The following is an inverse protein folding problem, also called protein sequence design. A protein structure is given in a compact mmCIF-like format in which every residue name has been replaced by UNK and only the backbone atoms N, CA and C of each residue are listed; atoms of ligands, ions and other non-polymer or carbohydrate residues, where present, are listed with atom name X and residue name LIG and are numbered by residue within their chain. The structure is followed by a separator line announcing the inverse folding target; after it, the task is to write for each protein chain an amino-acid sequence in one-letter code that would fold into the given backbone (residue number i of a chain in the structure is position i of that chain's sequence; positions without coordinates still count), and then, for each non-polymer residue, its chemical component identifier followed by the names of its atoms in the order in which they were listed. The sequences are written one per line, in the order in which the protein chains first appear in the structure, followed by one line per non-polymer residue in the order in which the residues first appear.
data_IF_560235194935
#
_entry.id   IF_560235194935
#
_cell.length_a   1.000
_cell.length_b   1.000
_cell.length_c   1.000
_cell.angle_alpha   90.00
_cell.angle_beta   90.00
_cell.angle_gamma   90.00
#
_symmetry.space_group_name_H-M   'P 1'
#
loop_
_entity.id
_entity.type
_entity.pdbx_description
1 polymer ?
#
# COMPACT_ATOMS: atom_id res chain seq x y z
N UNK A 1 -23.48 -66.12 0.09
CA UNK A 1 -22.36 -65.50 -0.18
C UNK A 1 -22.69 -63.98 -0.89
N UNK A 2 -22.44 -62.85 0.19
CA UNK A 2 -22.40 -61.69 -0.66
C UNK A 2 -21.20 -60.60 0.27
N UNK A 3 -20.77 -60.49 -1.22
CA UNK A 3 -19.74 -59.79 -1.03
C UNK A 3 -19.56 -58.63 -1.27
N UNK A 4 -19.06 -57.56 -0.42
CA UNK A 4 -18.85 -56.16 -0.53
C UNK A 4 -18.13 -55.26 -1.55
N UNK A 5 -18.72 -54.81 -2.59
CA UNK A 5 -17.74 -54.33 -3.65
C UNK A 5 -18.09 -52.51 -3.06
N UNK A 6 -16.42 -52.49 -2.41
CA UNK A 6 -16.18 -50.88 -1.99
C UNK A 6 -16.08 -49.86 -2.70
N UNK A 7 -16.83 -48.78 -2.87
CA UNK A 7 -16.71 -47.76 -3.39
C UNK A 7 -15.06 -47.15 -2.91
N UNK A 8 -14.44 -47.39 -4.22
CA UNK A 8 -13.04 -46.67 -4.32
C UNK A 8 -13.48 -45.06 -4.04
N UNK A 9 -13.75 -44.24 -3.02
CA UNK A 9 -13.37 -42.78 -3.52
C UNK A 9 -11.83 -42.15 -3.07
N UNK A 10 -11.38 -42.11 -4.15
CA UNK A 10 -10.12 -41.34 -4.33
C UNK A 10 -10.76 -39.99 -4.16
N UNK A 11 -10.10 -39.98 -2.92
CA UNK A 11 -10.31 -38.20 -2.36
C UNK A 11 -9.04 -37.65 -3.30
N UNK A 12 -9.51 -36.84 -4.16
CA UNK A 12 -8.42 -35.78 -5.07
C UNK A 12 -7.80 -34.47 -3.50
N UNK A 13 -7.13 -34.89 -2.96
CA UNK A 13 -6.96 -33.80 -2.11
C UNK A 13 -6.55 -32.83 -2.93
N UNK A 14 -7.52 -31.82 -3.58
CA UNK A 14 -6.93 -30.09 -4.03
C UNK A 14 -5.90 -29.79 -2.81
N UNK A 15 -5.18 -29.25 -3.38
CA UNK A 15 -3.66 -29.09 -2.95
C UNK A 15 -3.90 -27.26 -2.62
N UNK A 16 -4.47 -27.35 -1.07
CA UNK A 16 -4.81 -25.76 -0.77
C UNK A 16 -3.72 -25.04 -0.89
N UNK A 17 -3.50 -23.87 -1.78
CA UNK A 17 -2.38 -23.57 -2.37
C UNK A 17 -2.19 -22.19 -1.00
N UNK A 18 -1.05 -21.67 -0.54
CA UNK A 18 -0.58 -20.80 0.53
C UNK A 18 -1.91 -19.20 0.74
N UNK A 19 -2.65 -18.96 -0.23
CA UNK A 19 -3.51 -17.58 -0.62
C UNK A 19 -4.68 -18.07 -0.58
N UNK A 20 -5.16 -19.38 -0.75
CA UNK A 20 -6.30 -19.73 -1.24
C UNK A 20 -7.49 -18.68 -0.09
N UNK A 21 -7.22 -18.43 1.13
CA UNK A 21 -8.17 -17.50 2.25
C UNK A 21 -8.10 -16.30 1.89
N UNK A 22 -7.13 -15.89 1.15
CA UNK A 22 -7.08 -14.47 0.78
C UNK A 22 -8.25 -13.97 -0.41
N UNK A 23 -9.05 -12.96 0.07
CA UNK A 23 -10.29 -12.73 -0.72
C UNK A 23 -9.73 -11.92 -1.36
N UNK A 24 -10.47 -11.81 -3.34
CA UNK A 24 -10.25 -10.43 -3.82
C UNK A 24 -11.14 -9.07 -3.40
N UNK A 25 -11.83 -9.13 -2.48
CA UNK A 25 -12.97 -8.20 -2.30
C UNK A 25 -12.09 -7.32 -1.11
N UNK A 26 -11.05 -7.49 -0.87
CA UNK A 26 -10.48 -6.79 0.73
C UNK A 26 -9.97 -5.44 -0.45
N UNK A 27 -9.41 -4.35 0.27
CA UNK A 27 -8.30 -3.20 -0.48
C UNK A 27 -7.10 -4.03 -1.03
N UNK A 28 -6.48 -3.30 -1.87
CA UNK A 28 -5.20 -3.94 -2.57
C UNK A 28 -4.05 -3.97 -1.08
N UNK A 29 -4.00 -2.87 -0.43
CA UNK A 29 -3.09 -2.81 1.07
C UNK A 29 -3.56 -3.88 1.51
N UNK A 30 -4.58 -4.56 2.20
CA UNK A 30 -4.57 -5.30 3.36
C UNK A 30 -4.13 -6.53 2.24
N UNK A 31 -4.93 -6.41 1.14
CA UNK A 31 -4.22 -8.15 0.28
C UNK A 31 -2.74 -8.08 -0.06
N UNK A 32 -2.08 -7.26 0.16
CA UNK A 32 -1.16 -7.05 -0.21
C UNK A 32 -0.23 -7.75 0.95
N UNK A 33 -0.32 -6.91 2.07
CA UNK A 33 -0.18 -7.20 4.11
C UNK A 33 -0.41 -8.96 3.62
N UNK A 34 -1.80 -9.41 3.73
CA UNK A 34 -1.46 -10.98 3.42
C UNK A 34 -0.80 -11.80 2.57
N UNK A 35 -0.58 -11.36 2.14
CA UNK A 35 0.16 -12.06 0.73
C UNK A 35 1.49 -12.42 1.31
N UNK A 36 2.17 -11.29 1.92
CA UNK A 36 3.12 -11.26 2.22
C UNK A 36 3.53 -11.42 3.79
N UNK A 37 2.30 -11.91 4.58
CA UNK A 37 2.61 -12.14 6.02
C UNK A 37 2.67 -13.98 5.59
N UNK A 38 1.66 -14.68 4.47
CA UNK A 38 1.50 -16.19 4.47
C UNK A 38 2.77 -16.36 3.44
N UNK A 39 3.49 -15.48 2.98
CA UNK A 39 4.90 -15.91 2.27
C UNK A 39 6.10 -16.15 3.98
N UNK A 40 5.79 -15.43 4.39
CA UNK A 40 6.90 -15.09 5.70
C UNK A 40 6.41 -16.38 6.58
N UNK A 41 5.53 -17.09 6.67
CA UNK A 41 4.50 -18.06 7.22
C UNK A 41 5.70 -19.07 6.71
N UNK A 42 6.06 -19.45 5.48
CA UNK A 42 7.06 -20.49 4.90
C UNK A 42 8.38 -20.30 4.72
N UNK A 43 8.89 -18.91 5.40
CA UNK A 43 9.94 -18.83 5.81
C UNK A 43 10.55 -17.71 4.31
N UNK A 44 9.76 -17.43 3.45
CA UNK A 44 9.88 -16.11 2.70
C UNK A 44 9.81 -14.98 2.86
N UNK A 45 10.90 -14.55 3.80
CA UNK A 45 10.82 -13.19 4.30
C UNK A 45 11.88 -12.56 4.13
N UNK A 46 12.60 -11.24 4.39
CA UNK A 46 13.74 -10.67 4.55
C UNK A 46 13.82 -10.98 5.69
N UNK A 47 15.35 -10.84 5.47
CA UNK A 47 16.09 -10.99 7.06
C UNK A 47 16.21 -10.02 7.97
N UNK A 48 16.03 -8.86 7.35
CA UNK A 48 16.28 -7.91 8.63
C UNK A 48 15.32 -6.20 7.71
N UNK A 49 15.43 -5.42 8.54
CA UNK A 49 14.65 -4.56 8.44
C UNK A 49 15.95 -3.35 6.96
N UNK A 50 16.94 -3.79 7.26
CA UNK A 50 18.20 -2.96 6.37
C UNK A 50 17.67 -3.44 4.91
N UNK A 51 17.90 -4.70 4.64
CA UNK A 51 17.22 -5.28 3.63
C UNK A 51 15.88 -4.50 3.00
N UNK A 52 15.06 -4.47 3.92
CA UNK A 52 13.53 -4.03 3.49
C UNK A 52 13.87 -2.31 2.48
N UNK A 53 14.66 -1.72 3.34
CA UNK A 53 15.31 -0.10 3.01
C UNK A 53 15.88 -0.24 1.53
N UNK A 54 16.55 -1.39 1.74
CA UNK A 54 17.13 -1.53 0.20
C UNK A 54 16.57 -1.85 -0.78
N UNK A 55 15.57 -2.43 -0.68
CA UNK A 55 14.70 -2.76 -1.79
C UNK A 55 13.67 -1.92 -1.97
N UNK A 56 13.38 -0.80 -0.93
CA UNK A 56 12.50 0.38 -1.62
C UNK A 56 13.24 0.98 -2.31
N UNK A 57 14.92 1.26 -2.37
CA UNK A 57 15.36 2.24 -3.02
C UNK A 57 15.76 1.24 -4.30
N UNK A 58 15.88 0.16 -4.75
CA UNK A 58 15.72 -0.08 -5.72
C UNK A 58 15.25 -0.15 -6.51
N UNK A 59 13.75 -0.71 -5.85
CA UNK A 59 12.60 -0.48 -6.59
C UNK A 59 12.09 1.17 -7.44
N UNK A 60 12.41 2.28 -6.32
CA UNK A 60 12.42 3.45 -6.64
C UNK A 60 13.57 3.77 -8.04
N UNK A 61 14.87 3.37 -8.00
CA UNK A 61 15.56 3.00 -8.90
C UNK A 61 15.14 2.70 -10.48
N UNK A 62 14.24 1.73 -10.37
CA UNK A 62 13.71 1.16 -11.63
C UNK A 62 12.44 1.50 -12.15
N UNK A 63 11.56 2.49 -11.25
CA UNK A 63 10.41 3.51 -11.28
C UNK A 63 10.95 4.64 -12.48
N UNK A 64 12.60 4.71 -11.82
CA UNK A 64 13.51 6.35 -13.05
C UNK A 64 13.72 5.82 -13.87
N UNK A 65 14.00 4.59 -14.08
CA UNK A 65 14.67 3.68 -15.13
C UNK A 65 13.42 3.56 -15.91
N UNK A 66 12.33 3.23 -15.93
CA UNK A 66 11.59 2.95 -16.54
C UNK A 66 10.00 4.15 -17.03
N UNK A 67 10.64 5.46 -16.64
CA UNK A 67 9.63 6.65 -16.23
C UNK A 67 9.02 6.80 -17.53
N UNK A 68 9.72 6.19 -19.05
CA UNK A 68 9.52 6.48 -20.38
C UNK A 68 8.53 5.25 -21.05
N UNK A 69 8.36 4.51 -20.16
CA UNK A 69 7.39 3.48 -20.54
C UNK A 69 6.30 2.87 -19.94
N UNK A 70 5.19 3.44 -19.95
CA UNK A 70 3.93 3.32 -19.27
C UNK A 70 3.49 1.94 -18.83
N UNK A 71 3.48 0.90 -19.67
CA UNK A 71 3.53 -0.09 -18.82
C UNK A 71 4.38 -0.78 -17.97
N UNK A 72 5.78 -0.91 -17.73
CA UNK A 72 6.37 -0.80 -17.24
C UNK A 72 6.75 -0.01 -15.94
N UNK A 73 5.88 1.79 -15.83
CA UNK A 73 6.32 1.98 -14.88
C UNK A 73 4.94 1.62 -14.13
N UNK A 74 4.18 1.48 -14.58
CA UNK A 74 3.02 0.76 -13.78
C UNK A 74 3.21 -0.22 -13.11
N UNK A 75 3.90 -1.21 -13.48
CA UNK A 75 4.48 -2.12 -12.66
C UNK A 75 5.63 -2.01 -11.66
N UNK A 76 6.48 -1.06 -11.94
CA UNK A 76 7.89 -0.56 -10.73
C UNK A 76 6.65 0.23 -9.93
N UNK A 77 5.72 1.31 -10.28
CA UNK A 77 5.42 1.58 -9.20
C UNK A 77 4.61 0.90 -8.17
N UNK A 78 3.63 -0.22 -8.93
CA UNK A 78 2.99 -1.19 -8.45
C UNK A 78 4.10 -2.30 -6.73
N UNK A 79 5.22 -2.12 -7.63
CA UNK A 79 6.16 -3.49 -6.90
C UNK A 79 7.08 -2.34 -5.93
N UNK A 80 7.41 -0.89 -6.29
CA UNK A 80 7.70 0.06 -4.84
C UNK A 80 6.50 0.01 -3.91
N UNK A 81 4.60 0.65 -4.50
CA UNK A 81 3.96 -0.05 -2.81
C UNK A 81 3.98 -1.08 -2.44
N UNK A 82 4.24 -2.37 -2.85
CA UNK A 82 4.63 -3.66 -2.04
C UNK A 82 5.93 -3.61 -1.54
N UNK A 83 6.56 -3.19 -1.36
CA UNK A 83 7.82 -3.01 -0.53
C UNK A 83 7.50 -2.25 0.30
N UNK A 84 6.70 -0.43 0.12
CA UNK A 84 6.75 -0.31 1.44
C UNK A 84 5.45 -0.52 2.30
N UNK A 85 4.51 -1.88 1.87
CA UNK A 85 4.03 -2.52 2.73
C UNK A 85 4.50 -3.19 3.38
N UNK A 86 5.72 -3.63 3.03
CA UNK A 86 6.70 -4.88 3.57
C UNK A 86 7.27 -4.28 4.44
N UNK A 87 7.59 -3.04 4.51
CA UNK A 87 8.28 -2.32 5.36
C UNK A 87 7.14 -1.58 6.86
N UNK A 88 6.14 -1.72 6.32
CA UNK A 88 5.02 -1.23 7.04
C UNK A 88 4.76 -2.54 7.90
N UNK A 89 4.51 -3.82 7.10
CA UNK A 89 4.52 -5.33 8.32
C UNK A 89 5.65 -5.26 9.13
N UNK A 90 6.82 -5.46 8.85
CA UNK A 90 8.10 -5.10 9.35
C UNK A 90 7.83 -4.17 10.27
N UNK A 91 7.61 -3.25 10.65
CA UNK A 91 7.26 -2.19 11.64
C UNK A 91 6.08 -2.16 12.84
N UNK A 92 5.40 -3.64 12.54
CA UNK A 92 4.09 -3.25 12.90
C UNK A 92 2.75 -2.25 12.50
N UNK A 93 3.02 -1.43 11.33
CA UNK A 93 2.00 -0.59 10.84
C UNK A 93 1.43 -0.89 10.18
N UNK A 94 -0.10 -1.11 10.67
CA UNK A 94 -1.38 -1.21 9.41
C UNK A 94 -1.23 0.24 8.57
N UNK A 95 -1.09 -0.61 7.21
CA UNK A 95 -1.23 0.19 5.71
C UNK A 95 -2.01 1.01 5.23
N UNK A 96 -2.99 0.38 5.91
CA UNK A 96 -4.60 0.91 5.51
C UNK A 96 -5.01 2.00 6.19
N UNK A 97 -4.75 2.04 7.32
CA UNK A 97 -4.61 2.89 8.74
C UNK A 97 -3.88 4.54 8.38
N UNK A 98 -2.29 3.59 8.22
CA UNK A 98 -1.34 4.61 7.66
C UNK A 98 -1.78 5.50 6.47
N UNK A 99 -2.09 5.10 5.11
CA UNK A 99 -3.02 6.07 4.27
C UNK A 99 -4.05 7.08 4.45
N UNK A 100 -4.76 5.87 4.67
CA UNK A 100 -6.19 6.86 5.79
C UNK A 100 -5.48 7.91 6.74
N UNK A 101 -5.08 8.28 7.54
CA UNK A 101 -4.08 9.39 8.43
C UNK A 101 -3.51 10.08 7.62
N UNK A 102 -2.80 9.66 6.51
CA UNK A 102 -2.06 10.63 5.87
C UNK A 102 -2.94 11.81 4.81
N UNK A 103 -4.18 10.74 4.05
CA UNK A 103 -5.54 11.36 3.39
C UNK A 103 -6.38 12.36 4.14
N UNK A 104 -6.35 12.28 5.55
CA UNK A 104 -6.69 12.87 6.29
C UNK A 104 -6.30 14.19 6.76
N UNK A 105 -4.99 14.14 6.94
CA UNK A 105 -4.17 14.76 7.27
C UNK A 105 -4.02 16.02 6.07
N UNK A 106 -3.83 15.87 4.57
CA UNK A 106 -3.65 16.36 3.88
C UNK A 106 -4.70 17.07 2.99
N UNK A 107 -6.16 17.02 3.90
CA UNK A 107 -7.74 17.24 3.35
C UNK A 107 -7.62 18.37 4.74
N UNK A 108 -6.97 18.02 6.06
CA UNK A 108 -7.09 19.27 6.70
C UNK A 108 -6.79 20.30 6.80
N UNK A 109 -5.19 19.39 6.05
CA UNK A 109 -4.24 20.92 5.61
C UNK A 109 -4.82 22.12 4.42
N UNK A 110 -5.43 21.45 3.29
CA UNK A 110 -6.35 21.82 2.27
C UNK A 110 -7.39 22.68 2.80
N UNK A 111 -8.34 22.22 3.79
CA UNK A 111 -9.57 23.07 3.70
C UNK A 111 -8.92 24.19 4.94
N UNK A 112 -7.82 23.98 6.02
CA UNK A 112 -7.12 25.04 6.04
C UNK A 112 -6.98 26.41 5.22
N UNK A 113 -6.34 26.23 4.39
CA UNK A 113 -5.76 26.96 2.80
C UNK A 113 -6.82 27.52 2.52
N UNK A 114 -8.32 26.41 2.22
CA UNK A 114 -9.28 27.48 1.74
C UNK A 114 -10.07 28.44 2.15
N UNK A 115 -10.38 27.90 3.80
CA UNK A 115 -10.87 28.94 4.86
C UNK A 115 -10.18 29.99 4.50
N UNK A 116 -8.98 29.60 5.10
CA UNK A 116 -7.84 31.01 5.19
C UNK A 116 -8.04 31.91 4.02
N UNK A 117 -7.72 31.43 2.76
CA UNK A 117 -7.85 32.15 1.81
C UNK A 117 -9.05 33.15 1.78
N UNK A 118 -10.36 31.94 1.77
CA UNK A 118 -11.87 32.81 1.33
C UNK A 118 -11.70 33.64 2.70
N UNK A 119 -11.27 33.73 3.80
CA UNK A 119 -11.80 34.90 4.64
C UNK A 119 -10.17 36.18 4.65
N UNK A 120 -9.58 35.95 3.43
CA UNK A 120 -8.88 36.92 2.92
C UNK A 120 -9.33 37.42 1.56
N UNK A 121 -10.62 37.21 1.29
CA UNK A 121 -11.07 38.05 -0.19
C UNK A 121 -10.85 37.00 -1.52
N UNK A 122 -9.78 35.92 -1.11
CA UNK A 122 -8.86 35.32 -2.20
C UNK A 122 -9.84 33.94 -2.43
N UNK A 123 -9.70 33.05 -3.32
CA UNK A 123 -10.00 31.56 -4.00
C UNK A 123 -8.53 31.26 -3.78
N UNK A 124 -8.40 29.82 -4.32
CA UNK A 124 -7.66 28.60 -4.72
C UNK A 124 -7.44 28.87 -6.04
N UNK A 125 -8.05 29.37 -6.95
CA UNK A 125 -7.84 29.41 -8.45
C UNK A 125 -7.10 30.82 -8.56
N UNK A 126 -7.50 31.69 -7.37
CA UNK A 126 -6.17 32.99 -7.40
C UNK A 126 -5.17 33.10 -7.08
N UNK A 127 -4.72 32.39 -6.14
CA UNK A 127 -3.80 32.41 -4.80
C UNK A 127 -2.46 31.21 -5.84
N UNK A 128 -1.42 32.20 -5.52
CA UNK A 128 0.02 31.56 -6.03
C UNK A 128 0.40 30.61 -5.05
N UNK A 129 1.22 29.52 -5.82
CA UNK A 129 1.46 28.39 -5.01
C UNK A 129 2.08 28.64 -3.88
N UNK A 130 3.32 30.01 -3.95
CA UNK A 130 3.76 30.07 -2.92
C UNK A 130 2.42 30.81 -1.44
N UNK A 131 1.69 31.40 -1.73
CA UNK A 131 0.88 31.47 -1.01
C UNK A 131 -0.06 30.35 -0.31
N UNK A 132 0.11 29.30 -0.86
CA UNK A 132 -0.94 28.04 -0.47
C UNK A 132 0.20 27.33 0.17
N UNK A 133 1.93 27.32 -0.31
CA UNK A 133 3.07 26.84 0.12
C UNK A 133 2.90 27.33 1.47
N UNK A 134 2.89 28.81 2.09
CA UNK A 134 2.76 29.72 3.24
C UNK A 134 1.26 29.10 4.01
N UNK A 135 0.73 29.54 3.48
CA UNK A 135 -0.89 28.56 4.41
C UNK A 135 -0.53 26.90 5.07
N UNK A 136 -0.03 26.42 3.79
CA UNK A 136 0.22 25.09 4.27
C UNK A 136 1.28 24.73 5.45
N UNK A 137 2.12 25.32 5.40
CA UNK A 137 3.26 25.26 6.47
C UNK A 137 2.60 26.14 8.29
N UNK A 138 1.56 26.81 8.29
CA UNK A 138 0.66 27.35 9.01
C UNK A 138 -0.18 26.04 9.34
N UNK A 139 -0.62 25.29 8.83
CA UNK A 139 -1.38 24.58 8.71
C UNK A 139 -1.08 23.48 9.59
N UNK A 140 0.05 23.00 9.24
CA UNK A 140 0.91 22.50 10.14
C UNK A 140 1.09 22.69 11.54
N UNK A 141 1.22 24.05 11.56
CA UNK A 141 1.67 24.17 13.18
C UNK A 141 -0.07 24.35 13.87
N UNK A 142 -1.26 23.94 13.44
CA UNK A 142 -2.46 23.93 13.83
C UNK A 142 -3.32 22.20 14.32
N UNK A 143 -1.66 21.67 13.83
CA UNK A 143 -2.14 20.01 14.33
C UNK A 143 -1.78 19.65 15.99
#
# INVERSE_FOLDING_TARGET
MNTKSNVDKTISIETVGIFTDISQSQSALIRALKLQNRAAEVGFDWVDIESVFEKIAEELEEVRAEFSSPNKLQEEIGDLIFACINLARHTGVDPETAIHSCNNRFEQRFRYIEQTLHQQGSSLKEASLEEMNKLWEQAKLQE
#
